data_IF_336351096156
#
_entry.id   IF_336351096156
#
_cell.length_a   1.000
_cell.length_b   1.000
_cell.length_c   1.000
_cell.angle_alpha   90.00
_cell.angle_beta   90.00
_cell.angle_gamma   90.00
#
_symmetry.space_group_name_H-M   'P 1'
#
loop_
_entity.id
_entity.type
_entity.pdbx_description
1 polymer ?
#
# COMPACT_ATOMS: atom_id res chain seq x y z
N UNK A 1 6.55 -11.06 -9.60
CA UNK A 1 7.75 -10.02 -9.20
C UNK A 1 6.86 -8.58 -9.75
N UNK A 2 7.40 -7.70 -8.33
CA UNK A 2 6.76 -5.97 -9.20
C UNK A 2 7.86 -5.41 -8.13
N UNK A 3 8.69 -4.68 -8.93
CA UNK A 3 9.61 -3.20 -8.20
C UNK A 3 8.69 -2.20 -7.94
N UNK A 4 8.89 -1.84 -6.62
CA UNK A 4 9.10 -0.88 -5.78
C UNK A 4 10.27 -0.30 -5.00
N UNK A 5 10.36 0.50 -5.72
CA UNK A 5 11.84 1.70 -4.90
C UNK A 5 11.48 2.06 -3.62
N UNK A 6 12.79 2.10 -2.68
CA UNK A 6 12.40 2.63 -0.99
C UNK A 6 12.08 3.99 -1.22
N UNK A 7 10.93 4.76 -0.27
CA UNK A 7 10.62 5.72 -0.31
C UNK A 7 9.00 5.61 -1.11
N UNK A 8 8.89 4.80 -2.07
CA UNK A 8 8.10 5.24 -2.95
C UNK A 8 6.82 4.37 -3.14
N UNK A 9 6.01 4.88 -3.24
CA UNK A 9 4.43 4.00 -3.64
C UNK A 9 4.38 3.82 -5.16
N UNK A 10 4.98 3.48 -6.10
CA UNK A 10 5.15 3.18 -7.42
C UNK A 10 3.29 2.45 -7.87
N UNK A 11 3.09 3.43 -8.98
CA UNK A 11 1.63 3.00 -9.61
C UNK A 11 2.14 1.06 -10.04
N UNK A 12 2.90 1.13 -10.60
CA UNK A 12 2.99 -0.68 -10.90
C UNK A 12 2.14 -1.48 -9.70
N UNK A 13 2.77 -1.21 -8.28
CA UNK A 13 2.69 -1.83 -6.87
C UNK A 13 1.07 -1.89 -6.75
N UNK A 14 0.80 -0.71 -7.09
CA UNK A 14 -0.90 -0.20 -6.59
C UNK A 14 -1.72 -1.05 -7.57
N UNK A 15 -1.48 -1.22 -9.03
CA UNK A 15 -1.83 -1.58 -9.78
C UNK A 15 -2.08 -3.39 -9.97
N UNK A 16 -0.74 -3.99 -9.06
CA UNK A 16 -0.62 -5.23 -9.01
C UNK A 16 -1.98 -5.29 -8.02
N UNK A 17 -1.19 -4.69 -7.06
CA UNK A 17 -2.42 -5.22 -5.69
C UNK A 17 -3.68 -4.97 -6.00
N UNK A 18 -4.34 -4.24 -6.79
CA UNK A 18 -5.67 -3.96 -6.89
C UNK A 18 -5.83 -5.25 -8.01
N UNK A 19 -5.56 -5.61 -8.59
CA UNK A 19 -5.91 -6.83 -9.78
C UNK A 19 -5.56 -8.40 -9.15
N UNK A 20 -4.67 -7.69 -8.08
CA UNK A 20 -4.76 -9.12 -7.42
C UNK A 20 -6.30 -9.28 -5.80
N UNK A 21 -6.54 -8.08 -5.65
CA UNK A 21 -7.63 -7.94 -5.08
C UNK A 21 -8.96 -8.54 -5.79
N UNK A 22 -9.01 -8.04 -6.81
CA UNK A 22 -9.81 -8.34 -8.06
C UNK A 22 -9.71 -10.30 -8.32
N UNK A 23 -9.09 -10.32 -8.07
CA UNK A 23 -8.84 -12.06 -8.66
C UNK A 23 -9.23 -12.75 -7.59
N UNK A 24 -9.59 -12.09 -6.22
CA UNK A 24 -9.64 -13.18 -5.05
C UNK A 24 -8.13 -13.42 -4.25
N UNK A 25 -7.57 -12.49 -4.42
CA UNK A 25 -6.22 -13.04 -3.95
C UNK A 25 -4.61 -13.62 -4.67
N UNK A 26 -3.94 -13.99 -3.72
CA UNK A 26 -2.66 -14.40 -4.25
C UNK A 26 -1.44 -14.19 -3.75
N UNK A 27 0.11 -14.30 -4.67
CA UNK A 27 1.56 -13.72 -3.64
C UNK A 27 2.11 -12.60 -4.80
N UNK A 28 1.89 -11.54 -3.98
CA UNK A 28 2.59 -10.51 -4.58
C UNK A 28 4.52 -10.33 -4.16
N UNK A 29 4.72 -10.86 -4.70
CA UNK A 29 6.20 -11.09 -4.46
C UNK A 29 6.94 -9.44 -4.79
N UNK A 30 7.61 -8.66 -4.17
CA UNK A 30 8.16 -7.46 -4.24
C UNK A 30 9.45 -7.33 -4.26
N UNK A 31 10.08 -6.17 -5.52
CA UNK A 31 11.33 -6.20 -5.35
C UNK A 31 11.64 -4.83 -5.04
N UNK A 32 12.26 -4.84 -3.62
CA UNK A 32 12.63 -3.28 -2.63
C UNK A 32 11.60 -3.26 -1.88
N UNK A 33 10.81 -2.27 -1.50
CA UNK A 33 10.18 -1.89 -0.48
C UNK A 33 8.84 -2.65 -0.50
N UNK A 34 8.18 -3.24 0.29
CA UNK A 34 6.96 -4.14 0.17
C UNK A 34 6.01 -3.36 0.89
N UNK A 35 6.50 -3.07 2.41
CA UNK A 35 5.82 -3.12 3.60
C UNK A 35 4.34 -1.51 2.61
N UNK A 36 4.74 -0.41 1.97
CA UNK A 36 4.15 0.08 1.00
C UNK A 36 2.75 -0.41 0.70
N UNK A 37 2.94 -1.83 0.39
CA UNK A 37 1.55 -2.47 -0.41
C UNK A 37 0.40 -2.43 0.50
N UNK A 38 0.81 -2.13 1.66
CA UNK A 38 -0.24 -2.39 3.05
C UNK A 38 -1.31 -1.07 2.85
N UNK A 39 -0.76 0.13 2.46
CA UNK A 39 -1.23 1.47 2.09
C UNK A 39 -2.23 0.93 1.04
N UNK A 40 -1.70 0.35 -0.36
CA UNK A 40 -2.45 0.12 -1.72
C UNK A 40 -3.41 -0.92 -1.66
N UNK A 41 -3.38 -2.02 -0.38
CA UNK A 41 -4.55 -2.84 -0.15
C UNK A 41 -5.43 -1.93 0.74
N UNK A 42 -5.13 -1.23 1.82
CA UNK A 42 -6.15 -0.26 2.38
C UNK A 42 -7.54 0.68 1.48
N UNK A 43 -6.71 1.42 0.25
CA UNK A 43 -6.86 1.78 -0.61
C UNK A 43 -8.14 0.77 -1.46
N UNK A 44 -7.58 -0.57 -1.96
CA UNK A 44 -8.42 -1.31 -3.05
C UNK A 44 -9.55 -2.19 -2.39
N UNK A 45 -9.48 -2.20 -0.97
CA UNK A 45 -9.84 -3.61 -0.37
C UNK A 45 -11.35 -2.98 0.12
N UNK A 46 -12.40 -3.40 0.14
CA UNK A 46 -13.75 -2.85 0.66
C UNK A 46 -13.87 -2.81 2.51
N UNK A 47 -14.58 -1.66 2.61
CA UNK A 47 -15.11 -1.53 4.29
C UNK A 47 -15.85 -2.74 4.85
N UNK A 48 -15.08 -2.86 5.98
CA UNK A 48 -14.93 -4.13 6.62
C UNK A 48 -13.64 -5.02 6.55
N UNK A 49 -12.78 -5.27 5.61
CA UNK A 49 -11.93 -5.88 5.54
C UNK A 49 -10.83 -5.80 6.99
N UNK A 50 -9.91 -6.44 6.92
CA UNK A 50 -8.60 -6.15 7.81
C UNK A 50 -7.23 -6.80 7.10
N UNK A 51 -6.56 -5.20 7.07
CA UNK A 51 -4.94 -5.48 6.56
C UNK A 51 -3.95 -5.95 7.31
N UNK A 52 -3.76 -6.81 7.47
CA UNK A 52 -2.60 -7.19 8.37
C UNK A 52 -1.45 -7.22 7.90
N UNK A 53 -0.27 -6.69 8.47
CA UNK A 53 1.04 -6.37 8.42
C UNK A 53 2.21 -6.55 9.40
N UNK A 54 3.51 -7.11 9.23
CA UNK A 54 4.62 -7.67 10.06
C UNK A 54 5.40 -6.00 10.40
N UNK A 55 5.41 -6.19 11.87
CA UNK A 55 6.46 -4.75 12.38
C UNK A 55 7.69 -5.67 13.01
N UNK A 56 8.97 -5.59 12.20
CA UNK A 56 10.52 -6.34 12.56
C UNK A 56 10.60 -6.08 13.86
N UNK A 57 10.38 -7.28 14.76
CA UNK A 57 10.72 -7.62 16.18
C UNK A 57 9.50 -7.14 17.37
N UNK A 58 8.52 -6.95 16.85
CA UNK A 58 7.31 -6.56 17.62
C UNK A 58 6.12 -7.72 16.96
N UNK A 59 6.32 -8.20 16.39
CA UNK A 59 5.19 -8.94 15.11
C UNK A 59 4.12 -9.00 14.34
N UNK A 60 3.07 -8.60 14.18
CA UNK A 60 2.14 -8.06 13.22
C UNK A 60 1.12 -7.06 13.78
N UNK A 61 0.89 -6.19 12.95
CA UNK A 61 -0.69 -4.98 13.41
C UNK A 61 -1.52 -5.24 12.31
N UNK A 62 -2.69 -4.53 12.36
CA UNK A 62 -3.59 -4.51 11.47
C UNK A 62 -4.46 -3.16 10.99
N UNK A 63 -4.92 -3.05 10.46
CA UNK A 63 -5.68 -1.98 10.20
C UNK A 63 -7.35 -2.53 9.64
N UNK A 64 -8.39 -1.85 10.05
CA UNK A 64 -9.52 -2.01 9.89
C UNK A 64 -10.72 -1.42 8.77
N UNK A 65 -10.68 -2.11 7.41
CA UNK A 65 -10.51 -0.86 6.14
C UNK A 65 -12.18 -0.19 6.50
N UNK A 66 -12.24 1.19 6.68
CA UNK A 66 -13.28 1.90 6.49
C UNK A 66 -12.99 3.15 6.54
N UNK A 67 -14.35 4.26 6.22
CA UNK A 67 -13.95 5.53 5.15
C UNK A 67 -12.80 5.91 5.82
N UNK A 68 -12.59 6.29 7.09
CA UNK A 68 -10.88 6.94 7.96
C UNK A 68 -10.46 6.38 7.35
N UNK A 69 -10.23 5.15 7.45
CA UNK A 69 -8.89 4.76 7.33
C UNK A 69 -8.49 4.40 5.85
N UNK A 70 -9.36 4.77 4.97
CA UNK A 70 -8.96 4.90 3.57
C UNK A 70 -8.61 6.40 3.07
N UNK A 71 -9.76 7.44 3.91
CA UNK A 71 -9.13 8.85 3.64
C UNK A 71 -7.82 9.15 4.15
N UNK A 72 -7.49 8.41 5.45
CA UNK A 72 -5.84 8.75 5.98
C UNK A 72 -4.85 8.24 4.98
N UNK A 73 -5.15 6.76 4.61
CA UNK A 73 -4.35 6.27 3.61
C UNK A 73 -4.17 7.25 2.15
N UNK A 74 -5.39 7.50 1.54
CA UNK A 74 -5.61 9.25 0.33
C UNK A 74 -4.39 9.74 0.71
N UNK A 75 -4.68 11.23 1.95
CA UNK A 75 -4.12 11.74 2.65
C UNK A 75 -2.37 11.72 2.60
N UNK A 76 -2.24 10.54 3.21
CA UNK A 76 -0.59 9.42 2.98
C UNK A 76 -0.04 10.05 1.96
N UNK A 77 -0.68 9.03 1.01
CA UNK A 77 -0.43 8.93 -0.40
C UNK A 77 0.18 10.40 -1.18
N UNK A 78 -0.93 11.22 -1.18
CA UNK A 78 -0.87 12.34 -1.74
C UNK A 78 0.29 13.33 -1.25
N UNK A 79 0.58 13.25 -0.01
CA UNK A 79 1.92 13.84 0.38
C UNK A 79 3.21 13.22 0.00
N UNK A 80 3.05 11.44 -0.42
CA UNK A 80 4.26 10.74 -0.91
C UNK A 80 4.30 11.74 -2.36
N UNK A 81 3.42 11.38 -2.98
CA UNK A 81 3.67 12.21 -4.28
C UNK A 81 3.70 13.71 -4.86
N UNK A 82 3.32 14.37 -3.90
CA UNK A 82 4.26 15.87 -3.62
C UNK A 82 5.71 16.21 -3.63
N UNK A 83 6.26 14.81 -2.51
CA UNK A 83 7.45 14.94 -2.51
C UNK A 83 8.52 14.59 -3.49
N UNK A 84 7.85 13.96 -4.35
CA UNK A 84 8.05 13.54 -5.70
C UNK A 84 8.30 14.74 -6.87
N UNK A 85 7.75 15.46 -6.76
CA UNK A 85 7.71 16.64 -7.43
C UNK A 85 8.65 17.86 -7.24
N UNK A 86 8.53 18.11 -5.54
CA UNK A 86 9.75 18.83 -4.64
C UNK A 86 11.11 18.12 -4.46
N UNK A 87 11.10 17.25 -5.58
CA UNK A 87 12.54 16.64 -5.76
C UNK A 87 13.59 17.25 -7.01
N UNK A 88 13.48 17.64 -7.54
CA UNK A 88 13.66 18.51 -8.93
C UNK A 88 13.80 20.07 -9.13
N UNK A 89 13.61 20.74 -7.95
CA UNK A 89 13.86 22.27 -7.72
C UNK A 89 15.28 22.58 -7.18
#
# INVERSE_FOLDING_TARGET
VVRNPAGMLTQRLRDAVREMVGTGGGLLEVEGEEDLASLALVESLPSGATVIYGIPGEGASFVRVNAASKENVRKLIDRMELRKVRLGD
#
